data_IF_721212807641
#
_entry.id   IF_721212807641
#
_cell.length_a   1.000
_cell.length_b   1.000
_cell.length_c   1.000
_cell.angle_alpha   90.00
_cell.angle_beta   90.00
_cell.angle_gamma   90.00
#
_symmetry.space_group_name_H-M   'P 1'
#
loop_
_entity.id
_entity.type
_entity.pdbx_description
1 polymer ?
#
# COMPACT_ATOMS: atom_id res chain seq x y z
N UNK A 1 11.49 2.36 -20.83
CA UNK A 1 10.87 1.40 -19.99
C UNK A 1 10.01 0.40 -20.56
N UNK A 2 10.03 -1.00 -20.54
CA UNK A 2 9.36 -1.72 -21.67
C UNK A 2 7.83 -1.96 -21.42
N UNK A 3 7.19 -1.74 -22.68
CA UNK A 3 5.60 -1.53 -23.14
C UNK A 3 5.51 -3.21 -23.01
N UNK A 4 5.67 -4.21 -22.46
CA UNK A 4 6.01 -5.79 -23.02
C UNK A 4 4.86 -6.97 -21.95
N UNK A 5 4.04 -6.15 -21.20
CA UNK A 5 3.00 -7.16 -20.62
C UNK A 5 1.20 -6.67 -21.02
N UNK A 6 1.51 -5.90 -21.83
CA UNK A 6 0.00 -5.49 -22.16
C UNK A 6 -1.05 -6.34 -22.89
N UNK A 7 -0.39 -7.32 -23.49
CA UNK A 7 -1.47 -8.13 -24.21
C UNK A 7 -1.91 -9.12 -24.30
N UNK A 8 -1.76 -9.72 -22.93
CA UNK A 8 -2.01 -11.08 -22.27
C UNK A 8 -3.81 -10.59 -21.24
N UNK A 9 -3.94 -9.68 -20.83
CA UNK A 9 -5.38 -9.06 -20.48
C UNK A 9 -5.94 -8.15 -21.47
N UNK A 10 -6.64 -8.30 -22.08
CA UNK A 10 -7.79 -7.24 -22.58
C UNK A 10 -8.55 -6.35 -21.56
N UNK A 11 -7.46 -5.82 -20.82
CA UNK A 11 -8.19 -4.69 -20.22
C UNK A 11 -8.46 -3.52 -21.03
N UNK A 12 -9.51 -3.48 -21.70
CA UNK A 12 -9.74 -1.97 -22.41
C UNK A 12 -10.08 -0.71 -21.65
N UNK A 13 -10.59 -0.80 -21.05
CA UNK A 13 -10.49 0.03 -19.63
C UNK A 13 -10.12 -0.18 -18.30
N UNK A 14 -9.54 1.15 -17.67
CA UNK A 14 -9.49 0.52 -16.11
C UNK A 14 -10.37 0.10 -15.51
N UNK A 15 -9.81 -0.88 -14.77
CA UNK A 15 -10.53 -1.81 -13.89
C UNK A 15 -11.51 -1.32 -13.04
N UNK A 16 -12.68 -1.69 -13.04
CA UNK A 16 -13.11 -0.63 -11.58
C UNK A 16 -13.16 -0.89 -10.28
N UNK A 17 -12.95 0.38 -9.69
CA UNK A 17 -12.19 0.31 -8.33
C UNK A 17 -12.86 -0.77 -7.41
N UNK A 18 -14.40 -1.18 -7.66
CA UNK A 18 -14.71 -2.53 -6.70
C UNK A 18 -13.79 -3.65 -6.80
N UNK A 19 -13.22 -3.99 -8.07
CA UNK A 19 -12.02 -4.90 -8.64
C UNK A 19 -11.21 -4.71 -7.97
N UNK A 20 -10.26 -3.80 -7.97
CA UNK A 20 -8.98 -2.95 -6.92
C UNK A 20 -9.15 -3.56 -5.54
N UNK A 21 -10.42 -2.94 -5.07
CA UNK A 21 -10.58 -3.06 -3.64
C UNK A 21 -10.77 -4.14 -3.34
N UNK A 22 -11.36 -5.40 -3.98
CA UNK A 22 -11.66 -6.86 -3.54
C UNK A 22 -10.40 -6.95 -4.05
N UNK A 23 -9.40 -7.04 -4.45
CA UNK A 23 -8.03 -7.60 -4.66
C UNK A 23 -6.96 -7.29 -3.72
N UNK A 24 -7.19 -5.83 -3.15
CA UNK A 24 -6.47 -5.28 -2.29
C UNK A 24 -7.08 -5.70 -0.62
N UNK A 25 -7.96 -6.42 -0.36
CA UNK A 25 -8.27 -6.94 0.69
C UNK A 25 -7.94 -8.05 0.70
N UNK A 26 -8.35 -9.27 -0.60
CA UNK A 26 -7.74 -10.80 -0.75
C UNK A 26 -6.45 -10.46 -0.67
N UNK A 27 -5.31 -9.32 -1.21
CA UNK A 27 -3.52 -9.62 -1.21
C UNK A 27 -3.52 -9.39 0.38
N UNK A 28 -4.34 -8.09 1.12
CA UNK A 28 -3.73 -7.76 2.61
C UNK A 28 -4.21 -8.82 3.77
N UNK A 29 -5.09 -9.86 3.11
CA UNK A 29 -5.39 -10.90 4.37
C UNK A 29 -4.39 -11.40 4.97
N UNK A 30 -3.87 -11.85 5.70
CA UNK A 30 -2.78 -12.65 6.64
C UNK A 30 -1.62 -11.78 6.49
N UNK A 31 -1.77 -10.14 6.47
CA UNK A 31 -0.77 -9.44 5.59
C UNK A 31 0.16 -9.66 4.50
N UNK A 32 -0.11 -10.23 3.77
CA UNK A 32 -0.20 -10.54 2.50
C UNK A 32 1.91 -11.42 2.51
N UNK A 33 2.40 -12.08 3.42
CA UNK A 33 3.43 -12.44 3.29
C UNK A 33 2.85 -13.76 2.28
N UNK A 34 2.17 -14.37 2.04
CA UNK A 34 2.13 -15.86 1.25
C UNK A 34 2.36 -14.94 -0.29
N UNK A 35 1.55 -13.93 -0.37
CA UNK A 35 1.72 -13.15 -1.96
C UNK A 35 2.93 -12.70 -1.98
N UNK A 36 3.55 -12.39 -0.93
CA UNK A 36 5.16 -11.50 -1.11
C UNK A 36 6.07 -12.54 -1.16
N UNK A 37 5.98 -13.78 -0.15
CA UNK A 37 6.85 -14.72 -0.83
C UNK A 37 6.94 -15.33 -2.03
N UNK A 38 5.70 -15.69 -2.79
CA UNK A 38 5.09 -15.84 -3.86
C UNK A 38 5.62 -15.04 -4.74
N UNK A 39 6.49 -14.08 -4.50
CA UNK A 39 6.48 -12.86 -5.73
C UNK A 39 7.47 -12.84 -6.90
N UNK A 40 7.10 -13.13 -7.84
CA UNK A 40 8.00 -13.77 -9.38
C UNK A 40 9.24 -12.96 -9.06
N UNK A 41 10.47 -13.54 -8.83
CA UNK A 41 12.14 -12.63 -8.56
C UNK A 41 12.24 -12.03 -10.39
N UNK A 42 11.43 -12.71 -11.20
CA UNK A 42 12.14 -12.47 -12.63
C UNK A 42 11.57 -11.63 -13.52
N UNK A 43 10.36 -10.47 -12.70
CA UNK A 43 9.81 -9.82 -13.03
C UNK A 43 9.96 -8.31 -13.54
N UNK A 44 11.90 -8.19 -12.86
CA UNK A 44 12.44 -7.19 -12.76
C UNK A 44 11.35 -6.09 -12.33
N UNK A 45 10.36 -6.01 -11.63
CA UNK A 45 9.84 -4.99 -10.77
C UNK A 45 9.32 -5.64 -9.48
N UNK A 46 10.15 -4.74 -8.21
CA UNK A 46 9.59 -5.14 -6.84
C UNK A 46 8.00 -5.15 -6.51
N UNK A 47 7.70 -5.60 -5.65
CA UNK A 47 6.59 -5.59 -5.07
C UNK A 47 6.13 -4.09 -4.63
N UNK A 48 6.81 -3.39 -4.09
CA UNK A 48 6.76 -1.56 -4.13
C UNK A 48 6.51 -1.03 -4.89
N UNK A 49 7.11 -1.46 -6.21
CA UNK A 49 6.77 -0.64 -7.87
C UNK A 49 5.73 -1.20 -8.24
N UNK A 50 5.05 -2.31 -8.13
CA UNK A 50 3.98 -2.59 -8.38
C UNK A 50 2.24 -2.03 -7.87
N UNK A 51 2.38 -2.42 -6.42
CA UNK A 51 1.77 -1.39 -5.55
C UNK A 51 2.23 -0.04 -5.73
N UNK A 52 2.99 0.31 -6.33
CA UNK A 52 3.05 1.97 -6.44
C UNK A 52 2.22 2.29 -7.36
N UNK A 53 2.47 1.60 -8.59
CA UNK A 53 1.33 1.89 -9.47
C UNK A 53 -0.31 1.57 -9.62
N UNK A 54 -0.29 1.08 -8.35
CA UNK A 54 -1.97 0.80 -7.87
C UNK A 54 -2.08 2.32 -6.95
N UNK A 55 -1.33 2.71 -6.28
CA UNK A 55 -1.00 4.09 -5.92
C UNK A 55 -1.66 5.18 -7.05
N UNK A 56 -1.18 5.31 -8.12
CA UNK A 56 -0.72 5.85 -9.04
C UNK A 56 -2.51 5.99 -10.25
N UNK A 57 -3.23 4.57 -9.94
CA UNK A 57 -4.25 4.73 -9.92
C UNK A 57 -5.31 5.17 -9.29
N UNK A 58 -5.14 4.68 -8.12
CA UNK A 58 -6.33 5.55 -7.14
C UNK A 58 -6.03 6.94 -7.10
N UNK A 59 -5.35 7.39 -7.45
CA UNK A 59 -4.72 8.99 -7.44
C UNK A 59 -5.52 9.39 -8.53
N UNK A 60 -5.25 8.93 -9.55
CA UNK A 60 -6.04 9.09 -11.35
C UNK A 60 -7.63 8.90 -11.32
N UNK A 61 -8.07 7.88 -10.40
CA UNK A 61 -9.61 7.56 -10.13
C UNK A 61 -10.02 8.42 -9.03
N UNK A 62 -9.39 9.48 -8.34
CA UNK A 62 -9.82 10.29 -7.17
C UNK A 62 -10.86 9.19 -6.01
N UNK A 63 -9.80 9.27 -5.11
CA UNK A 63 -10.45 8.54 -3.87
C UNK A 63 -11.24 9.99 -2.81
N UNK A 64 -12.67 9.74 -3.26
CA UNK A 64 -13.78 10.28 -1.98
C UNK A 64 -14.06 9.80 -0.55
N UNK A 65 -14.15 10.52 0.11
CA UNK A 65 -14.63 10.05 1.25
C UNK A 65 -15.12 8.58 1.86
N UNK A 66 -15.63 7.95 1.04
CA UNK A 66 -15.97 6.76 1.06
C UNK A 66 -15.15 5.36 0.89
N UNK A 67 -14.53 5.66 -0.13
CA UNK A 67 -13.61 5.29 -1.10
C UNK A 67 -12.37 5.39 -0.04
N UNK A 68 -11.99 6.27 0.46
CA UNK A 68 -10.86 6.29 1.47
C UNK A 68 -11.28 5.37 3.06
N UNK A 69 -12.27 5.50 3.19
CA UNK A 69 -12.87 5.20 4.23
C UNK A 69 -12.31 3.39 4.11
N UNK A 70 -13.04 3.00 3.15
CA UNK A 70 -12.45 1.74 2.75
C UNK A 70 -11.62 1.14 2.63
N UNK A 71 -10.44 1.62 1.98
CA UNK A 71 -9.05 1.51 2.25
C UNK A 71 -8.41 1.91 3.18
N UNK A 72 -8.66 2.66 4.49
CA UNK A 72 -7.64 2.92 5.51
C UNK A 72 -7.59 1.60 6.55
N UNK A 73 -8.04 0.67 6.33
CA UNK A 73 -7.83 -0.55 6.94
C UNK A 73 -7.43 -1.68 6.56
N UNK A 74 -7.85 -1.64 5.21
CA UNK A 74 -7.45 -2.66 4.03
C UNK A 74 -5.02 -2.60 4.27
N UNK A 75 -4.54 -3.62 4.88
CA UNK A 75 -3.17 -4.01 4.95
C UNK A 75 -2.80 -4.30 3.18
N UNK A 76 -2.98 -3.17 2.78
CA UNK A 76 -2.22 -3.24 1.45
C UNK A 76 -0.59 -2.88 0.80
N UNK A 77 0.08 -2.09 1.96
CA UNK A 77 1.27 -1.29 1.51
C UNK A 77 2.12 -2.24 2.08
N UNK A 78 3.59 -2.43 0.74
CA UNK A 78 4.45 -3.55 1.39
C UNK A 78 5.07 -2.98 2.20
N UNK A 79 6.15 -3.28 3.06
CA UNK A 79 6.92 -2.57 4.20
C UNK A 79 8.15 -3.09 4.34
N UNK A 80 9.08 -2.82 4.76
CA UNK A 80 10.18 -3.70 5.40
C UNK A 80 10.97 -4.42 4.40
N UNK A 81 11.01 -3.74 2.99
CA UNK A 81 11.56 -4.95 2.28
C UNK A 81 10.43 -5.40 1.26
N UNK A 82 8.99 -5.45 1.00
CA UNK A 82 7.84 -5.82 0.85
C UNK A 82 7.93 -7.62 1.33
N UNK A 83 8.13 -7.33 2.41
CA UNK A 83 8.11 -8.69 3.07
C UNK A 83 6.71 -8.58 4.38
N UNK A 84 6.28 -7.33 3.97
CA UNK A 84 4.68 -7.73 4.94
C UNK A 84 3.88 -6.64 4.69
N UNK A 85 2.46 -6.53 4.34
CA UNK A 85 1.72 -5.67 4.01
C UNK A 85 0.93 -4.96 5.09
N UNK A 86 1.14 -3.68 4.69
CA UNK A 86 0.81 -3.10 6.56
C UNK A 86 -0.58 -2.19 5.77
N UNK A 87 -1.82 -1.88 6.83
CA UNK A 87 -2.52 -0.24 6.83
C UNK A 87 -1.97 0.65 6.63
N UNK A 88 -2.34 1.73 5.47
CA UNK A 88 -1.82 3.10 6.09
C UNK A 88 -1.56 3.80 7.38
N UNK A 89 -2.71 3.48 8.03
CA UNK A 89 -2.56 3.72 9.84
C UNK A 89 -0.81 3.27 10.37
N UNK A 90 -0.38 2.41 10.01
CA UNK A 90 0.74 1.50 10.71
C UNK A 90 2.28 2.16 10.09
N UNK A 91 1.86 3.28 8.85
CA UNK A 91 3.01 4.25 7.85
C UNK A 91 3.65 5.13 8.75
N UNK A 92 4.85 5.51 8.76
CA UNK A 92 5.21 6.48 9.09
C UNK A 92 6.57 7.53 8.16
N UNK A 93 6.13 8.48 7.95
CA UNK A 93 7.15 9.13 6.93
C UNK A 93 8.65 8.79 7.32
N UNK A 94 8.85 9.07 8.83
CA UNK A 94 10.15 8.96 9.40
C UNK A 94 10.10 8.48 10.45
N UNK A 95 10.72 6.89 10.80
CA UNK A 95 10.65 6.25 12.44
C UNK A 95 11.98 6.30 12.60
N UNK A 96 12.55 6.88 13.26
CA UNK A 96 13.26 7.04 14.21
C UNK A 96 13.61 6.05 14.84
N UNK A 97 13.03 4.80 15.34
CA UNK A 97 12.97 3.73 16.46
C UNK A 97 12.09 2.49 15.43
N UNK A 98 12.39 1.42 15.88
CA UNK A 98 11.75 0.44 15.09
C UNK A 98 10.74 -0.08 15.66
N UNK A 99 9.93 0.59 15.04
CA UNK A 99 8.07 -0.06 16.43
C UNK A 99 7.21 -1.30 15.65
N UNK A 100 8.37 -2.11 14.63
CA UNK A 100 7.56 -3.56 14.45
C UNK A 100 6.69 -4.17 15.48
N UNK A 101 6.37 -4.54 15.65
CA UNK A 101 4.96 -4.55 14.32
C UNK A 101 3.53 -3.31 14.50
N UNK A 102 4.27 -2.78 15.37
CA UNK A 102 3.00 -1.62 15.58
C UNK A 102 2.78 -0.43 14.66
N UNK A 103 4.28 -0.25 14.02
CA UNK A 103 4.52 1.04 13.23
C UNK A 103 5.61 0.68 12.42
N UNK A 104 5.28 1.04 11.06
CA UNK A 104 7.05 1.14 9.97
C UNK A 104 7.33 2.25 9.10
N UNK A 105 8.05 2.32 8.50
CA UNK A 105 8.83 3.36 7.89
C UNK A 105 8.16 2.95 6.66
N UNK A 106 7.45 4.68 5.75
CA UNK A 106 6.93 4.69 4.40
C UNK A 106 8.16 4.39 3.61
N UNK A 107 8.19 3.30 2.27
CA UNK A 107 9.27 3.64 1.75
C UNK A 107 9.49 4.73 0.56
N UNK A 108 10.38 4.90 0.31
CA UNK A 108 11.00 6.04 -0.40
C UNK A 108 10.04 6.34 -2.45
N UNK A 109 9.69 4.73 -2.69
CA UNK A 109 9.04 4.42 -3.45
C UNK A 109 7.62 5.34 -3.98
N UNK A 110 6.99 5.74 -2.13
CA UNK A 110 5.78 5.94 -1.94
C UNK A 110 5.88 7.63 -2.15
N UNK A 111 7.00 7.93 -1.49
CA UNK A 111 7.22 9.50 -1.31
C UNK A 111 6.43 10.31 -2.18
N UNK A 112 6.20 9.81 -3.90
CA UNK A 112 5.64 10.67 -5.09
C UNK A 112 3.93 11.02 -4.54
N UNK A 113 3.37 9.87 -3.51
CA UNK A 113 1.98 10.11 -3.55
C UNK A 113 1.74 10.05 -1.95
N UNK A 114 2.95 11.08 -1.74
CA UNK A 114 2.57 11.21 0.27
C UNK A 114 0.91 11.96 0.28
N UNK A 115 0.40 12.70 -0.34
CA UNK A 115 -0.58 13.60 -0.67
C UNK A 115 -1.95 12.69 -0.11
N UNK A 116 -1.97 11.86 -1.19
CA UNK A 116 -2.84 10.59 -0.80
C UNK A 116 -2.37 9.30 -0.07
N UNK A 117 -1.52 9.14 0.33
CA UNK A 117 -1.31 8.73 2.03
C UNK A 117 -1.75 9.35 2.81
N UNK A 118 -1.74 10.91 2.98
CA UNK A 118 -1.43 11.52 4.33
C UNK A 118 -3.37 11.65 4.44
N UNK A 119 -4.39 11.63 3.17
CA UNK A 119 -5.68 11.15 3.28
C UNK A 119 -6.42 9.63 3.86
N UNK A 120 -5.15 8.69 3.57
CA UNK A 120 -5.23 7.49 3.68
C UNK A 120 -5.03 7.52 5.24
N UNK A 121 -4.64 8.22 5.58
CA UNK A 121 -3.73 8.23 7.28
C UNK A 121 -2.31 7.73 7.46
N UNK A 122 -1.51 7.90 6.60
CA UNK A 122 -0.45 7.95 6.89
C UNK A 122 0.16 9.11 7.81
N UNK A 123 1.59 8.74 8.90
CA UNK A 123 1.63 10.25 9.94
C UNK A 123 3.33 10.28 9.77
N UNK A 124 3.40 11.82 9.73
CA UNK A 124 4.82 11.88 9.60
C UNK A 124 5.56 11.55 10.36
N UNK A 125 5.59 11.31 11.46
CA UNK A 125 6.14 11.09 13.15
C UNK A 125 5.10 10.18 13.62
N UNK A 126 5.56 9.24 14.39
CA UNK A 126 4.71 8.48 14.89
C UNK A 126 5.10 8.99 16.80
N UNK A 127 3.70 10.22 16.97
CA UNK A 127 3.86 10.90 18.27
C UNK A 127 3.38 9.99 19.70
N UNK A 128 4.01 9.90 20.50
CA UNK A 128 3.81 9.15 21.87
C UNK A 128 2.38 8.44 21.99
N UNK A 129 1.63 9.69 21.88
CA UNK A 129 0.18 9.56 22.02
C UNK A 129 -0.72 8.91 21.00
N UNK A 130 -0.18 8.50 19.75
CA UNK A 130 -0.58 7.30 18.66
C UNK A 130 -0.46 5.94 19.33
N UNK A 131 1.01 6.02 19.59
CA UNK A 131 1.17 4.50 20.55
C UNK A 131 0.60 4.15 21.45
N UNK A 132 0.10 5.00 22.18
CA UNK A 132 -1.05 4.51 23.67
C UNK A 132 -2.15 4.33 23.28
N UNK A 133 -2.75 5.04 22.41
CA UNK A 133 -4.00 4.42 21.61
C UNK A 133 -4.25 2.85 20.92
N UNK A 134 -3.37 2.12 20.33
CA UNK A 134 -3.31 0.81 20.27
C UNK A 134 -3.25 -0.11 21.38
N UNK A 135 -3.25 0.92 23.16
CA UNK A 135 -2.58 -0.27 23.88
C UNK A 135 -3.78 -0.46 24.98
N UNK A 136 -5.41 0.14 24.28
CA UNK A 136 -6.26 -0.02 25.05
C UNK A 136 -7.48 -0.42 24.43
#
# INVERSE_FOLDING_TARGET
>A
VPRAIAPHFRLRSPPPFTAVLRHLQTVGEGGGEELLSSWPSGCGVSAEAAFGQVLEYLEKEGLGSDKLAQLRPLAFLPVANATRLVPPGCLFIRLKEELSPLGYELPPVYTKYLELLRQLGVRDEPGAQALLAHIW
#
